data_IF_890236856804
#
_entry.id   IF_890236856804
#
_cell.length_a   1.000
_cell.length_b   1.000
_cell.length_c   1.000
_cell.angle_alpha   90.00
_cell.angle_beta   90.00
_cell.angle_gamma   90.00
#
_symmetry.space_group_name_H-M   'P 1'
#
loop_
_entity.id
_entity.type
_entity.pdbx_description
1 polymer ?
#
# COMPACT_ATOMS: atom_id res chain seq x y z
N UNK A 1 0.61 -21.43 -24.73
CA UNK A 1 0.35 -19.89 -24.26
C UNK A 1 -0.02 -19.82 -23.16
N UNK A 2 0.40 -19.36 -22.01
CA UNK A 2 -0.03 -19.47 -20.78
C UNK A 2 -1.39 -18.15 -20.96
N UNK A 3 -2.21 -18.43 -19.94
CA UNK A 3 -3.29 -16.92 -19.56
C UNK A 3 -2.82 -15.91 -19.35
N UNK A 4 -3.48 -14.75 -20.23
CA UNK A 4 -2.31 -13.34 -19.94
C UNK A 4 -3.68 -13.02 -19.01
N UNK A 5 -2.76 -12.19 -17.85
CA UNK A 5 -3.19 -11.27 -17.09
C UNK A 5 -2.39 -10.18 -16.76
N UNK A 6 -3.22 -9.11 -16.89
CA UNK A 6 -2.61 -8.15 -16.65
C UNK A 6 -2.84 -7.27 -15.54
N UNK A 7 -1.67 -6.81 -15.25
CA UNK A 7 -1.52 -6.44 -13.80
C UNK A 7 -1.29 -5.02 -13.31
N UNK A 8 -1.55 -3.85 -12.63
CA UNK A 8 -1.24 -3.02 -13.03
C UNK A 8 0.33 -2.97 -11.70
N UNK A 9 1.16 -1.97 -12.67
CA UNK A 9 2.51 -1.91 -11.81
C UNK A 9 2.53 -1.83 -10.55
N UNK A 10 3.73 -2.20 -9.19
CA UNK A 10 3.24 -1.90 -8.58
C UNK A 10 5.13 -2.23 -8.05
N UNK A 11 5.29 -1.59 -6.22
CA UNK A 11 6.57 -1.13 -5.85
C UNK A 11 6.71 -2.45 -5.06
N UNK A 12 8.28 -2.47 -4.41
CA UNK A 12 8.43 -3.70 -3.69
C UNK A 12 8.11 -3.27 -2.56
N UNK A 13 7.60 -2.13 -1.90
CA UNK A 13 7.26 -2.05 -0.43
C UNK A 13 5.70 -2.95 -0.32
N UNK A 14 4.67 -2.93 -1.47
CA UNK A 14 3.78 -3.10 -1.58
C UNK A 14 3.43 -4.58 -1.99
N UNK A 15 4.00 -5.19 -3.27
CA UNK A 15 3.91 -5.73 -3.94
C UNK A 15 5.78 -6.90 -4.27
N UNK A 16 6.10 -6.57 -3.62
CA UNK A 16 7.98 -7.39 -4.11
C UNK A 16 7.46 -9.36 -4.17
N UNK A 17 6.39 -9.85 -3.77
CA UNK A 17 6.47 -11.29 -4.19
C UNK A 17 5.52 -10.90 -5.60
N UNK A 18 5.19 -10.41 -6.11
CA UNK A 18 4.69 -10.25 -7.67
C UNK A 18 6.15 -9.66 -8.13
N UNK A 19 6.85 -8.71 -7.98
CA UNK A 19 7.71 -8.68 -8.91
C UNK A 19 9.13 -9.99 -8.86
N UNK A 20 8.94 -10.53 -7.62
CA UNK A 20 10.02 -11.99 -7.51
C UNK A 20 9.28 -12.83 -8.56
N UNK A 21 8.02 -13.12 -8.21
CA UNK A 21 7.11 -14.13 -8.74
C UNK A 21 7.48 -14.09 -10.59
N UNK A 22 7.12 -12.34 -11.10
CA UNK A 22 7.51 -12.17 -12.75
C UNK A 22 8.84 -12.33 -12.66
N UNK A 23 9.80 -12.03 -12.38
CA UNK A 23 11.06 -12.08 -12.78
C UNK A 23 12.13 -13.37 -12.44
N UNK A 24 11.50 -14.12 -11.59
CA UNK A 24 11.88 -15.46 -11.57
C UNK A 24 10.92 -16.68 -11.97
N UNK A 25 9.97 -16.20 -13.06
CA UNK A 25 9.39 -16.60 -14.27
C UNK A 25 8.18 -17.84 -13.01
N UNK A 26 8.05 -17.59 -12.48
CA UNK A 26 6.97 -18.69 -11.12
C UNK A 26 5.66 -18.41 -12.16
N UNK A 27 5.05 -17.13 -12.62
CA UNK A 27 4.21 -16.73 -13.40
C UNK A 27 3.77 -17.75 -14.36
N UNK A 28 4.47 -17.88 -15.13
CA UNK A 28 4.78 -18.88 -16.19
C UNK A 28 4.81 -20.20 -16.11
N UNK A 29 5.45 -20.15 -14.44
CA UNK A 29 5.26 -22.15 -14.73
C UNK A 29 3.79 -22.44 -13.71
N UNK A 30 3.24 -21.65 -13.49
CA UNK A 30 1.57 -21.73 -13.36
C UNK A 30 0.68 -21.30 -14.63
N UNK A 31 1.44 -21.48 -15.66
CA UNK A 31 0.34 -21.19 -16.68
C UNK A 31 0.08 -19.77 -16.88
N UNK A 32 0.57 -18.88 -16.25
CA UNK A 32 -0.17 -17.16 -16.14
C UNK A 32 1.19 -16.81 -17.37
N UNK A 33 0.90 -15.56 -18.37
CA UNK A 33 1.41 -14.63 -18.61
C UNK A 33 1.08 -13.06 -17.99
N UNK A 34 1.90 -12.68 -17.25
CA UNK A 34 1.61 -11.35 -16.31
C UNK A 34 2.66 -10.65 -17.40
N UNK A 35 1.30 -9.51 -17.01
CA UNK A 35 1.85 -8.29 -17.97
C UNK A 35 2.02 -7.16 -17.13
N UNK A 36 3.01 -6.41 -16.74
CA UNK A 36 2.38 -5.17 -15.73
C UNK A 36 2.00 -3.68 -17.10
N UNK A 37 1.26 -3.19 -16.43
CA UNK A 37 0.48 -2.39 -16.99
C UNK A 37 0.54 -0.65 -16.26
N UNK A 38 1.57 0.35 -16.74
CA UNK A 38 1.40 1.62 -16.24
C UNK A 38 0.29 2.42 -15.59
N UNK A 39 -0.04 2.88 -14.62
CA UNK A 39 -0.71 3.41 -13.95
C UNK A 39 -0.87 4.80 -15.09
N UNK A 40 -2.46 5.02 -15.17
CA UNK A 40 -2.66 5.79 -16.09
C UNK A 40 -2.88 7.07 -15.19
N UNK A 41 -3.27 7.30 -13.97
CA UNK A 41 -3.53 8.50 -13.43
C UNK A 41 -2.15 9.22 -12.56
N UNK A 42 -1.42 10.36 -12.97
CA UNK A 42 -0.87 11.23 -12.30
C UNK A 42 -1.48 11.80 -10.96
N UNK A 43 -0.60 10.97 -9.74
CA UNK A 43 -0.58 10.98 -8.45
C UNK A 43 -0.14 12.78 -8.10
N UNK A 44 -0.61 13.39 -7.55
CA UNK A 44 0.10 14.82 -6.56
C UNK A 44 1.53 14.79 -6.62
N UNK A 45 2.25 16.01 -6.68
CA UNK A 45 3.70 16.19 -6.35
C UNK A 45 4.43 16.41 -5.79
N UNK A 46 3.26 17.09 -5.40
CA UNK A 46 3.37 18.17 -3.88
C UNK A 46 2.37 18.29 -3.00
N UNK A 47 2.73 18.93 -1.67
CA UNK A 47 1.66 18.87 -1.09
C UNK A 47 1.06 20.00 -1.01
N UNK A 48 -0.29 19.80 -0.41
CA UNK A 48 -1.65 20.88 -0.33
C UNK A 48 -2.19 20.77 0.67
N UNK A 49 -1.64 21.87 1.61
CA UNK A 49 -2.54 22.34 2.75
C UNK A 49 -3.63 22.77 2.56
N UNK A 50 -4.30 23.24 1.38
CA UNK A 50 -5.88 23.51 1.53
C UNK A 50 -6.81 22.12 0.95
N UNK A 51 -6.28 21.12 0.80
CA UNK A 51 -6.92 19.82 0.48
C UNK A 51 -6.66 19.04 2.20
N UNK A 52 -7.62 19.00 2.75
CA UNK A 52 -7.73 18.37 3.94
C UNK A 52 -8.45 17.26 4.32
N UNK A 53 -9.27 17.03 3.45
CA UNK A 53 -10.49 15.46 3.73
C UNK A 53 -10.03 14.74 2.10
N UNK A 54 -10.07 13.42 2.34
CA UNK A 54 -10.03 12.31 1.51
C UNK A 54 -11.65 12.60 0.45
N UNK A 55 -12.07 13.29 0.53
CA UNK A 55 -13.65 13.36 -0.05
C UNK A 55 -13.09 14.43 -0.99
N UNK A 56 -11.97 15.16 -1.25
CA UNK A 56 -11.57 16.02 -2.19
C UNK A 56 -10.86 15.70 -3.26
N UNK A 57 -10.29 13.91 -3.11
CA UNK A 57 -9.39 13.66 -4.33
C UNK A 57 -10.08 12.22 -4.65
N UNK A 58 -9.92 12.13 -5.90
CA UNK A 58 -10.14 10.56 -6.45
C UNK A 58 -9.34 9.89 -5.87
N UNK A 59 -9.83 8.62 -5.28
CA UNK A 59 -9.11 6.87 -4.85
C UNK A 59 -8.66 6.59 -5.91
N UNK A 60 -8.73 6.83 -6.84
CA UNK A 60 -7.87 6.14 -8.02
C UNK A 60 -6.98 6.77 -8.22
N UNK A 61 -6.51 7.85 -7.87
CA UNK A 61 -5.09 9.02 -8.12
C UNK A 61 -4.23 8.05 -7.22
N UNK A 62 -3.53 7.30 -6.82
CA UNK A 62 -2.90 6.39 -6.39
C UNK A 62 -2.55 5.14 -6.99
N UNK A 63 -3.51 4.23 -6.76
CA UNK A 63 -4.14 2.71 -7.79
C UNK A 63 -5.23 2.58 -7.98
N UNK A 64 -5.40 1.84 -9.09
CA UNK A 64 -6.19 0.98 -9.90
C UNK A 64 -6.71 1.86 -10.94
N UNK A 65 -5.95 2.95 -11.26
CA UNK A 65 -6.56 3.73 -12.38
C UNK A 65 -6.66 3.24 -13.65
N UNK A 66 -5.66 1.72 -13.92
CA UNK A 66 -5.13 1.23 -14.72
C UNK A 66 -6.49 0.44 -15.23
N UNK A 67 -7.15 -0.41 -13.82
CA UNK A 67 -8.20 -1.48 -14.09
C UNK A 67 -9.73 -0.65 -13.95
N UNK A 68 -9.98 1.04 -13.90
CA UNK A 68 -10.89 1.69 -13.94
C UNK A 68 -10.78 1.90 -15.56
N UNK A 69 -10.17 2.01 -16.25
CA UNK A 69 -9.83 2.57 -18.13
C UNK A 69 -10.08 0.80 -18.39
N UNK A 70 -9.92 -0.03 -17.95
CA UNK A 70 -10.01 -1.87 -19.02
C UNK A 70 -8.75 -1.82 -19.63
N UNK A 71 -7.57 -1.25 -18.85
CA UNK A 71 -6.38 -1.54 -19.43
C UNK A 71 -5.01 -2.49 -18.63
N UNK A 72 -5.85 -2.91 -17.40
CA UNK A 72 -5.31 -3.96 -15.90
C UNK A 72 -6.69 -4.80 -15.66
N UNK A 73 -6.53 -6.14 -15.41
CA UNK A 73 -7.69 -6.73 -14.92
C UNK A 73 -7.54 -6.79 -13.27
N UNK A 74 -6.30 -6.51 -12.89
CA UNK A 74 -6.04 -6.55 -11.27
C UNK A 74 -5.02 -5.88 -11.17
N UNK A 75 -5.00 -5.57 -9.72
CA UNK A 75 -4.21 -4.09 -9.25
C UNK A 75 -3.82 -4.59 -7.57
N UNK A 76 -3.14 -3.89 -6.89
CA UNK A 76 -2.72 -4.46 -5.63
C UNK A 76 -2.90 -3.14 -4.97
N UNK A 77 -3.02 -3.23 -3.76
CA UNK A 77 -3.13 -2.03 -2.86
C UNK A 77 -3.18 -2.25 -1.70
N UNK A 78 -3.18 -0.86 -0.84
CA UNK A 78 -4.07 -1.61 0.92
C UNK A 78 -5.12 -1.31 0.88
N UNK A 79 -5.97 -2.46 1.96
CA UNK A 79 -7.17 -3.32 2.29
C UNK A 79 -8.48 -2.07 2.19
N UNK A 80 -7.45 -0.74 3.23
CA UNK A 80 -9.10 -0.08 3.69
C UNK A 80 -9.08 1.27 2.37
N UNK A 81 -7.93 1.56 1.58
CA UNK A 81 -8.17 1.78 0.06
C UNK A 81 -8.94 1.54 -0.91
N UNK A 82 -8.77 -0.03 -0.79
CA UNK A 82 -9.58 -0.79 -1.72
C UNK A 82 -11.16 -0.91 -1.29
N UNK A 83 -11.24 -0.90 -0.11
CA UNK A 83 -12.76 -0.91 0.25
C UNK A 83 -13.70 0.59 -0.65
N UNK A 84 -12.72 1.58 -0.44
CA UNK A 84 -13.05 3.11 -0.92
C UNK A 84 -13.16 2.97 -2.63
N UNK A 85 -11.98 2.31 -3.42
CA UNK A 85 -11.67 2.13 -4.48
C UNK A 85 -13.40 0.68 -4.50
N UNK A 86 -13.17 -0.22 -4.64
CA UNK A 86 -14.67 -1.00 -4.58
C UNK A 86 -16.02 -0.41 -4.61
N UNK A 87 -15.73 0.54 -3.39
CA UNK A 87 -17.27 1.24 -3.61
C UNK A 87 -17.52 2.19 -5.26
N UNK A 88 -16.10 2.85 -5.47
CA UNK A 88 -16.23 3.61 -6.28
C UNK A 88 -15.99 3.07 -7.96
N UNK A 89 -16.01 1.75 -7.79
CA UNK A 89 -15.48 1.52 -9.57
C UNK A 89 -16.59 1.53 -10.22
N UNK A 90 -16.06 1.88 -11.31
CA UNK A 90 -17.28 1.42 -12.31
C UNK A 90 -16.76 0.27 -13.24
N UNK A 91 -15.96 -0.20 -13.45
CA UNK A 91 -14.97 -1.13 -14.23
C UNK A 91 -15.91 -2.16 -13.27
N UNK A 92 -16.23 -2.71 -12.06
CA UNK A 92 -16.99 -3.65 -10.95
C UNK A 92 -15.56 -4.10 -10.46
N UNK A 93 -14.67 -3.72 -9.97
CA UNK A 93 -13.67 -4.12 -9.59
C UNK A 93 -13.70 -4.74 -8.03
N UNK A 94 -13.57 -6.02 -7.41
CA UNK A 94 -13.36 -5.97 -6.06
C UNK A 94 -12.77 -6.44 -5.07
N UNK A 95 -12.86 -6.63 -4.22
CA UNK A 95 -11.31 -7.45 -3.61
C UNK A 95 -11.41 -8.77 -3.40
N UNK A 96 -10.25 -9.62 -3.93
CA UNK A 96 -10.00 -11.26 -3.80
C UNK A 96 -9.91 -11.76 -2.58
N UNK A 97 -8.44 -10.91 -2.14
CA UNK A 97 -7.93 -11.26 -0.35
C UNK A 97 -6.65 -10.87 -0.36
N UNK A 98 -6.27 -11.21 0.75
CA UNK A 98 -4.60 -10.42 1.21
C UNK A 98 -3.56 -10.76 0.20
N UNK A 99 -2.87 -10.22 -0.22
CA UNK A 99 -1.49 -10.46 -0.75
C UNK A 99 -0.49 -10.53 -0.08
N UNK A 100 0.79 -11.27 -0.86
CA UNK A 100 2.10 -12.00 -0.04
C UNK A 100 2.76 -10.68 0.73
N UNK A 101 2.61 -9.71 1.02
CA UNK A 101 3.09 -8.68 1.63
C UNK A 101 2.31 -8.34 2.57
N UNK A 102 3.13 -7.89 4.12
CA UNK A 102 2.47 -6.78 4.99
C UNK A 102 3.21 -5.79 4.94
N UNK A 103 2.77 -4.61 4.45
CA UNK A 103 3.13 -2.90 4.49
C UNK A 103 3.98 -2.90 5.79
N UNK A 104 5.22 -2.58 5.90
CA UNK A 104 5.61 -1.62 7.24
C UNK A 104 5.86 -0.02 6.92
N UNK A 105 5.14 0.53 7.86
CA UNK A 105 4.79 2.08 7.50
C UNK A 105 5.25 3.39 8.88
N UNK A 106 5.20 4.18 8.54
CA UNK A 106 5.59 4.97 9.90
C UNK A 106 5.56 6.34 9.55
N UNK A 107 5.22 6.68 10.79
CA UNK A 107 4.85 8.52 11.02
C UNK A 107 6.42 8.70 11.76
N UNK A 108 6.74 10.01 11.32
CA UNK A 108 8.03 10.63 10.84
C UNK A 108 7.61 12.03 10.95
N UNK A 109 9.02 12.54 11.88
CA UNK A 109 8.92 14.17 11.90
C UNK A 109 10.70 14.73 11.64
N UNK A 110 10.93 15.57 11.75
CA UNK A 110 11.99 16.22 11.22
C UNK A 110 13.19 16.48 12.56
N UNK A 111 14.38 16.20 11.85
CA UNK A 111 15.26 16.51 13.00
C UNK A 111 15.35 17.45 14.11
N UNK A 112 15.00 18.62 13.33
CA UNK A 112 14.60 20.04 14.27
C UNK A 112 13.29 19.90 15.20
N UNK A 113 12.34 18.83 14.93
CA UNK A 113 11.24 18.96 15.39
C UNK A 113 11.06 19.11 16.77
N UNK A 114 9.90 19.39 17.81
CA UNK A 114 10.06 19.59 18.98
C UNK A 114 9.12 18.15 19.42
N UNK A 115 8.65 17.52 18.59
CA UNK A 115 7.95 15.99 19.05
C UNK A 115 8.27 15.06 19.30
N UNK A 116 8.37 14.56 20.24
CA UNK A 116 8.91 13.43 20.51
C UNK A 116 8.12 12.08 21.01
N UNK A 117 6.50 12.53 21.42
CA UNK A 117 5.54 11.60 21.63
C UNK A 117 4.57 11.61 20.76
N UNK A 118 3.52 10.67 20.77
CA UNK A 118 2.69 10.78 19.76
C UNK A 118 1.72 11.78 19.98
N UNK A 119 1.23 12.30 21.18
CA UNK A 119 0.64 13.25 21.50
C UNK A 119 0.54 14.53 21.51
N UNK A 120 2.00 14.82 21.11
CA UNK A 120 2.61 15.80 20.62
C UNK A 120 2.40 16.37 19.70
N UNK A 121 1.74 15.41 18.59
CA UNK A 121 1.35 15.35 17.33
C UNK A 121 -0.67 16.15 17.61
N UNK A 122 -0.75 16.26 18.13
CA UNK A 122 -2.28 17.06 18.31
C UNK A 122 -2.06 18.30 17.55
N UNK A 123 -3.35 18.87 16.33
CA UNK A 123 -2.91 19.71 15.66
C UNK A 123 -1.90 20.25 15.11
N UNK A 124 -0.63 19.17 15.28
CA UNK A 124 0.31 18.87 14.28
C UNK A 124 -0.45 18.49 12.52
N UNK A 125 0.36 19.34 11.43
CA UNK A 125 -0.22 18.95 10.28
C UNK A 125 0.56 17.96 9.74
N UNK A 126 -0.07 16.47 9.17
CA UNK A 126 0.68 15.39 9.18
C UNK A 126 0.31 15.29 7.61
N UNK A 127 1.24 14.80 6.44
CA UNK A 127 1.01 15.08 5.31
C UNK A 127 1.20 13.58 5.13
N UNK A 128 -0.07 13.48 4.53
CA UNK A 128 -0.35 12.23 3.66
C UNK A 128 -1.25 11.66 2.68
N UNK A 129 -1.33 10.81 1.67
CA UNK A 129 -1.66 10.31 0.13
C UNK A 129 -3.06 9.54 0.99
N UNK A 130 -3.63 10.45 0.33
CA UNK A 130 -4.86 10.14 0.58
C UNK A 130 -5.91 8.60 0.00
N UNK A 131 -6.15 8.13 0.36
CA UNK A 131 -6.93 6.61 -0.22
C UNK A 131 -5.61 5.59 -0.28
N UNK A 132 -4.13 5.96 -0.12
CA UNK A 132 -2.89 5.09 0.33
C UNK A 132 -3.22 4.38 1.44
N UNK A 133 -2.52 2.81 2.01
CA UNK A 133 -2.12 2.53 2.90
C UNK A 133 -1.88 2.97 4.34
N UNK A 134 -0.79 4.06 3.81
CA UNK A 134 -0.07 5.38 4.87
C UNK A 134 -1.16 6.22 5.12
N UNK A 135 -2.06 7.00 4.84
CA UNK A 135 -3.17 7.28 5.43
C UNK A 135 -3.81 6.37 6.42
N UNK A 136 -4.36 5.87 5.99
CA UNK A 136 -5.46 4.73 6.86
C UNK A 136 -4.25 4.35 8.06
N UNK A 137 -3.40 4.35 8.04
CA UNK A 137 -2.49 3.82 8.83
C UNK A 137 -2.23 4.86 9.29
N UNK A 138 -2.03 6.40 9.44
CA UNK A 138 -2.29 7.80 10.10
C UNK A 138 -2.92 7.74 11.14
N UNK A 139 -4.08 7.68 10.69
CA UNK A 139 -5.60 8.09 11.33
C UNK A 139 -6.19 6.71 12.03
N UNK A 140 -5.51 5.83 12.14
CA UNK A 140 -5.88 4.69 12.81
C UNK A 140 -4.61 4.46 14.35
N UNK A 141 -2.98 5.12 13.78
CA UNK A 141 -2.48 4.93 15.40
C UNK A 141 -2.59 6.16 15.80
N UNK A 142 -3.01 7.89 15.26
CA UNK A 142 -2.78 8.77 15.89
C UNK A 142 -4.08 8.65 17.01
N UNK A 143 -5.04 7.39 16.44
CA UNK A 143 -6.93 7.90 16.85
C UNK A 143 -6.16 7.08 18.45
N UNK A 144 -4.96 6.43 18.33
CA UNK A 144 -4.99 5.58 19.89
C UNK A 144 -4.32 6.28 20.98
N UNK A 145 -4.36 7.97 20.25
CA UNK A 145 -3.31 9.13 20.90
C UNK A 145 -4.05 10.07 21.34
N UNK A 146 -4.76 10.50 20.73
CA UNK A 146 -5.28 11.76 19.94
C UNK A 146 -6.89 11.61 19.69
N UNK A 147 -7.59 13.06 20.48
CA UNK A 147 -8.91 12.62 19.62
C UNK A 147 -9.19 13.20 18.29
N UNK A 148 -10.09 12.41 17.32
CA UNK A 148 -10.11 12.99 16.44
C UNK A 148 -9.91 14.63 15.63
N UNK A 149 -11.05 15.20 16.20
CA UNK A 149 -10.28 16.63 16.00
C UNK A 149 -9.50 17.09 16.36
N UNK A 150 -8.35 16.52 16.41
CA UNK A 150 -6.88 17.40 17.09
C UNK A 150 -5.81 16.63 16.07
N UNK A 151 -6.49 15.54 14.78
CA UNK A 151 -5.51 14.60 14.44
C UNK A 151 -5.55 15.82 12.69
N UNK A 152 -4.80 16.26 12.58
CA UNK A 152 -4.89 17.31 11.21
C UNK A 152 -3.96 16.58 9.87
N UNK A 153 -4.62 16.37 8.90
CA UNK A 153 -4.01 15.70 7.85
C UNK A 153 -3.74 16.82 6.59
N UNK A 154 -3.41 16.54 5.59
CA UNK A 154 -3.42 17.36 4.22
C UNK A 154 -2.82 16.32 3.39
N UNK A 155 -2.86 16.81 1.97
CA UNK A 155 -3.05 15.60 0.71
C UNK A 155 -1.45 16.36 0.55
N UNK A 156 -0.91 15.07 0.88
CA UNK A 156 1.03 14.77 0.15
C UNK A 156 1.04 13.59 -1.11
N UNK A 157 2.25 13.62 -1.46
CA UNK A 157 2.13 12.96 -3.16
C UNK A 157 2.19 11.50 -2.53
N UNK A 158 1.57 10.51 -3.31
CA UNK A 158 1.96 9.25 -3.16
C UNK A 158 3.28 8.74 -3.31
N UNK A 159 4.10 9.52 -3.16
CA UNK A 159 5.63 9.09 -3.44
C UNK A 159 6.47 8.83 -2.13
N UNK A 160 6.67 8.49 -1.62
CA UNK A 160 7.39 8.55 -0.30
C UNK A 160 8.72 9.02 -0.54
N UNK A 161 9.47 9.25 -1.42
CA UNK A 161 10.32 9.89 -1.55
C UNK A 161 9.88 11.85 -1.50
N UNK A 162 8.85 11.98 -2.59
CA UNK A 162 8.17 13.01 -2.38
C UNK A 162 7.56 14.11 -1.05
N UNK A 163 7.11 12.70 -0.66
CA UNK A 163 7.32 13.37 1.05
C UNK A 163 7.98 13.35 1.89
N UNK A 164 8.54 12.81 2.13
CA UNK A 164 10.14 13.16 2.64
C UNK A 164 11.32 14.19 2.53
N UNK A 165 11.00 14.25 0.90
CA UNK A 165 11.52 16.02 0.62
C UNK A 165 10.91 16.85 1.29
N UNK A 166 9.43 17.21 1.35
CA UNK A 166 8.17 17.54 1.64
C UNK A 166 8.65 17.65 3.78
N UNK A 167 8.74 16.81 3.74
CA UNK A 167 9.40 16.94 5.12
C UNK A 167 10.43 17.45 6.06
N UNK A 168 11.25 17.11 4.93
CA UNK A 168 12.43 18.06 5.05
C UNK A 168 12.37 19.51 4.85
N UNK A 169 12.01 19.72 4.05
CA UNK A 169 11.53 21.20 3.16
C UNK A 169 10.83 21.66 4.19
N UNK A 170 10.14 21.39 5.55
CA UNK A 170 8.91 21.96 6.55
C UNK A 170 8.25 22.28 5.89
N UNK A 171 7.60 21.51 4.76
CA UNK A 171 6.21 22.14 4.03
C UNK A 171 5.07 21.22 5.07
N UNK A 172 4.83 20.17 5.93
CA UNK A 172 4.50 19.34 7.00
C UNK A 172 5.13 18.96 8.13
N UNK A 173 4.62 19.18 9.49
CA UNK A 173 5.24 18.81 10.54
C UNK A 173 5.67 17.77 10.81
N UNK A 174 4.91 16.55 10.23
CA UNK A 174 4.94 15.11 9.63
C UNK A 174 4.21 14.61 8.97
N UNK A 175 5.26 13.24 8.57
CA UNK A 175 4.77 12.80 7.23
C UNK A 175 4.62 11.25 7.71
N UNK A 176 4.07 10.25 6.53
CA UNK A 176 4.20 8.66 6.38
C UNK A 176 5.21 8.48 5.53
N UNK A 177 5.96 7.65 5.98
CA UNK A 177 6.78 7.52 5.32
C UNK A 177 7.11 5.62 5.17
N UNK A 178 7.34 4.99 4.22
CA UNK A 178 7.58 3.25 3.27
C UNK A 178 8.83 3.24 3.40
N UNK A 179 9.53 1.62 3.62
CA UNK A 179 11.11 1.47 2.87
C UNK A 179 10.81 1.72 1.67
N UNK A 180 12.26 2.52 0.84
CA UNK A 180 13.34 2.50 1.92
C UNK A 180 13.42 4.04 2.55
N UNK A 181 12.73 4.81 2.90
CA UNK A 181 12.51 6.51 2.91
C UNK A 181 12.34 5.95 4.53
N UNK A 182 11.96 5.22 5.18
CA UNK A 182 12.12 5.33 6.72
C UNK A 182 13.66 5.02 7.33
N UNK A 183 14.32 4.38 6.33
CA UNK A 183 15.54 4.23 6.56
C UNK A 183 16.08 5.42 5.72
N UNK A 184 16.05 6.37 5.03
CA UNK A 184 16.89 7.41 4.63
C UNK A 184 16.39 8.12 5.55
N UNK A 185 15.22 8.52 6.17
CA UNK A 185 14.99 9.20 7.32
C UNK A 185 15.76 9.08 8.45
N UNK A 186 15.79 7.95 8.87
CA UNK A 186 16.77 8.03 9.84
C UNK A 186 18.39 7.99 10.05
N UNK A 187 18.72 7.93 8.92
CA UNK A 187 19.86 8.30 8.79
C UNK A 187 19.95 10.03 8.41
N UNK A 188 18.83 10.31 8.13
CA UNK A 188 18.78 11.77 8.08
C UNK A 188 19.00 12.46 9.44
N UNK A 189 18.49 11.53 10.63
CA UNK A 189 18.12 12.35 12.02
C UNK A 189 16.62 12.42 12.02
N UNK A 190 15.64 12.28 11.16
CA UNK A 190 14.77 12.12 11.69
C UNK A 190 13.87 11.03 13.01
N UNK A 191 13.06 11.56 13.21
CA UNK A 191 12.66 10.70 14.77
C UNK A 191 11.13 10.34 13.79
N UNK A 192 11.56 8.88 13.85
CA UNK A 192 9.89 7.90 14.15
C UNK A 192 8.80 8.07 15.52
N UNK A 193 8.08 8.61 15.09
CA UNK A 193 6.86 8.82 16.57
C UNK A 193 6.40 7.54 16.31
N UNK A 194 5.33 6.95 15.10
CA UNK A 194 4.52 5.51 15.37
C UNK A 194 4.71 5.02 14.29
N UNK A 195 5.19 3.66 14.35
CA UNK A 195 5.10 2.62 13.30
C UNK A 195 4.33 1.52 13.50
N UNK A 196 3.71 0.82 12.33
CA UNK A 196 3.03 -0.15 12.25
C UNK A 196 3.17 -1.05 11.37
N UNK A 197 2.59 -2.11 10.82
CA UNK A 197 2.32 -3.00 9.60
C UNK A 197 1.06 -2.76 9.50
N UNK A 198 0.32 -2.97 8.05
CA UNK A 198 -0.74 -3.08 7.30
C UNK A 198 -1.29 -4.21 6.49
N UNK A 199 -2.15 -4.52 6.35
CA UNK A 199 -2.32 -5.45 5.25
C UNK A 199 -3.10 -4.58 4.01
N UNK A 200 -2.57 -5.58 2.73
CA UNK A 200 -3.09 -4.63 1.36
C UNK A 200 -3.76 -6.34 0.74
N UNK A 201 -4.48 -5.81 -0.51
CA UNK A 201 -5.24 -6.44 -1.32
C UNK A 201 -5.26 -6.86 -2.70
N UNK A 202 -5.73 -7.49 -2.94
CA UNK A 202 -5.29 -7.39 -4.84
C UNK A 202 -7.36 -7.43 -5.01
N UNK A 203 -7.62 -6.57 -5.74
CA UNK A 203 -8.55 -6.09 -6.25
C UNK A 203 -8.88 -6.43 -8.27
N UNK A 204 -9.53 -7.53 -8.96
CA UNK A 204 -9.88 -7.76 -9.58
C UNK A 204 -11.33 -7.54 -10.23
N UNK A 205 -11.56 -7.12 -11.75
CA UNK A 205 -12.64 -7.08 -12.19
C UNK A 205 -13.23 -8.89 -12.31
N UNK A 206 -14.27 -9.13 -13.10
CA UNK A 206 -14.66 -10.37 -13.22
C UNK A 206 -14.21 -11.10 -14.15
N UNK A 207 -12.85 -10.51 -14.85
CA UNK A 207 -12.58 -11.32 -16.24
C UNK A 207 -11.17 -12.29 -15.71
N UNK A 208 -10.66 -12.21 -14.16
CA UNK A 208 -10.00 -12.89 -13.57
C UNK A 208 -10.51 -13.97 -12.58
N UNK A 209 -10.71 -15.05 -13.37
CA UNK A 209 -11.92 -16.03 -12.40
C UNK A 209 -10.80 -16.91 -11.37
N UNK A 210 -11.24 -17.54 -10.70
CA UNK A 210 -10.74 -18.13 -9.18
C UNK A 210 -9.88 -18.85 -9.81
N UNK A 211 -9.65 -19.48 -10.69
CA UNK A 211 -8.33 -20.80 -10.98
C UNK A 211 -7.54 -20.01 -11.64
N UNK A 212 -7.61 -18.51 -12.22
CA UNK A 212 -6.81 -17.71 -12.64
C UNK A 212 -5.98 -16.93 -11.25
N UNK A 213 -6.84 -16.52 -10.60
CA UNK A 213 -6.38 -15.99 -9.20
C UNK A 213 -5.88 -17.48 -8.10
N UNK A 214 -6.17 -17.94 -8.19
CA UNK A 214 -5.39 -19.94 -7.82
C UNK A 214 -4.57 -19.85 -8.44
N UNK A 215 -3.86 -20.11 -9.24
CA UNK A 215 -2.47 -19.82 -10.18
C UNK A 215 -1.45 -18.17 -9.46
N UNK A 216 -1.94 -17.61 -9.77
CA UNK A 216 -1.65 -16.05 -9.05
C UNK A 216 -0.51 -16.08 -7.74
N UNK A 217 -1.50 -17.13 -7.01
CA UNK A 217 -1.71 -16.83 -5.62
C UNK A 217 -0.65 -18.29 -5.69
N UNK A 218 -0.51 -19.16 -6.39
CA UNK A 218 0.47 -20.21 -5.88
C UNK A 218 2.04 -19.86 -6.43
N UNK A 219 2.32 -18.75 -7.65
CA UNK A 219 2.96 -18.16 -7.68
C UNK A 219 4.09 -17.38 -6.70
N UNK A 220 2.79 -16.27 -6.12
CA UNK A 220 2.99 -15.50 -5.22
C UNK A 220 3.87 -16.57 -3.72
N UNK A 221 2.39 -17.51 -3.49
CA UNK A 221 3.46 -18.07 -2.22
C UNK A 221 4.74 -19.07 -2.32
N UNK A 222 5.07 -19.25 -3.77
CA UNK A 222 6.32 -19.65 -3.99
C UNK A 222 7.70 -18.29 -3.52
N UNK A 223 7.31 -17.52 -4.15
CA UNK A 223 8.14 -15.72 -4.22
C UNK A 223 7.98 -15.40 -2.58
N UNK A 224 7.11 -15.94 -2.00
CA UNK A 224 7.02 -15.59 -0.54
C UNK A 224 8.21 -16.76 0.39
N UNK A 225 8.18 -17.69 -0.17
CA UNK A 225 8.81 -19.04 0.45
C UNK A 225 10.61 -18.60 0.11
N UNK A 226 10.16 -18.07 -1.43
CA UNK A 226 11.91 -17.97 -1.32
C UNK A 226 12.44 -16.42 -0.84
N UNK A 227 11.63 -15.43 -0.71
CA UNK A 227 12.16 -14.60 -0.02
C UNK A 227 12.32 -14.65 1.14
N UNK A 228 11.50 -15.15 1.95
CA UNK A 228 11.62 -15.55 3.60
C UNK A 228 12.93 -16.55 3.61
N UNK A 229 13.49 -17.28 2.50
CA UNK A 229 14.44 -18.47 2.84
C UNK A 229 15.91 -17.05 2.96
N UNK A 230 15.79 -16.01 2.12
CA UNK A 230 16.99 -14.71 1.87
C UNK A 230 16.58 -13.89 1.44
N UNK A 231 15.57 -12.72 2.94
CA UNK A 231 15.21 -11.71 2.46
C UNK A 231 16.22 -10.57 2.27
N UNK A 232 17.70 -10.49 2.74
CA UNK A 232 18.69 -9.85 2.14
C UNK A 232 19.53 -9.69 0.75
N UNK A 233 18.99 -11.12 -0.39
CA UNK A 233 18.58 -11.08 -1.27
C UNK A 233 17.72 -10.25 -2.34
N UNK A 234 16.71 -10.23 -1.43
CA UNK A 234 15.44 -9.30 -1.90
C UNK A 234 15.50 -7.70 -1.27
N UNK A 235 16.34 -7.24 -0.47
CA UNK A 235 15.85 -5.71 -0.51
C UNK A 235 16.70 -4.92 -0.87
N UNK A 236 17.36 -5.84 -2.27
CA UNK A 236 17.99 -5.35 -3.25
C UNK A 236 17.10 -4.22 -4.11
N UNK A 237 15.58 -4.68 -4.14
CA UNK A 237 14.80 -4.35 -4.92
C UNK A 237 14.28 -2.83 -4.59
N UNK A 238 14.18 -2.82 -3.16
CA UNK A 238 14.28 -1.68 -2.87
C UNK A 238 14.83 -0.47 -3.34
N UNK A 239 16.08 -0.54 -3.32
CA UNK A 239 17.28 0.44 -3.89
C UNK A 239 17.31 0.52 -5.03
N UNK A 240 16.97 -0.76 -6.16
CA UNK A 240 16.99 -0.51 -7.28
C UNK A 240 15.93 0.17 -7.84
N UNK A 241 14.54 0.44 -7.29
CA UNK A 241 13.60 0.63 -7.82
C UNK A 241 13.31 2.45 -7.60
N UNK A 242 14.78 2.66 -6.75
CA UNK A 242 14.65 4.32 -6.06
C UNK A 242 15.84 4.55 -6.42
N UNK A 243 16.67 3.88 -7.48
CA UNK A 243 17.91 4.34 -7.45
C UNK A 243 18.43 5.43 -8.64
N UNK A 244 17.33 6.29 -8.57
CA UNK A 244 17.48 7.52 -9.26
C UNK A 244 17.27 8.65 -8.40
N UNK A 245 17.07 8.50 -7.30
CA UNK A 245 16.72 8.80 -6.41
C UNK A 245 18.10 9.63 -5.43
N UNK A 246 19.21 10.10 -4.96
CA UNK A 246 20.81 10.35 -4.62
C UNK A 246 20.29 9.62 -3.11
N UNK A 247 19.51 9.92 -2.44
CA UNK A 247 19.26 9.56 -1.22
C UNK A 247 19.09 8.04 -0.82
N UNK A 248 18.42 7.38 -1.84
CA UNK A 248 18.64 5.73 -1.81
C UNK A 248 19.35 5.01 -2.70
N UNK A 249 19.92 5.78 -3.22
CA UNK A 249 20.81 5.45 -4.14
C UNK A 249 22.73 5.28 -3.44
N UNK A 250 22.58 5.59 -2.35
CA UNK A 250 23.61 5.99 -1.58
C UNK A 250 23.57 5.11 -0.12
N UNK A 251 22.43 4.38 -0.34
CA UNK A 251 22.03 3.27 0.63
C UNK A 251 22.65 1.97 0.28
N UNK A 252 22.92 0.81 1.09
CA UNK A 252 23.24 -0.30 0.61
C UNK A 252 22.34 -1.63 1.52
N UNK A 253 22.13 -2.92 1.15
CA UNK A 253 21.05 -3.28 1.85
C UNK A 253 22.13 -3.89 3.39
N UNK A 254 22.51 -3.45 3.79
CA UNK A 254 22.85 -3.64 5.09
C UNK A 254 22.43 -2.49 6.14
N UNK A 255 21.92 -0.86 5.23
CA UNK A 255 21.44 -0.12 5.85
C UNK A 255 19.95 -0.66 5.78
N UNK A 256 18.95 -1.37 5.36
CA UNK A 256 18.10 -1.97 5.71
C UNK A 256 17.77 -2.60 6.44
N UNK A 257 16.44 -2.50 7.01
CA UNK A 257 16.04 -4.00 8.09
C UNK A 257 15.50 -5.11 7.62
N UNK A 258 15.56 -5.94 7.56
CA UNK A 258 14.47 -7.52 7.23
C UNK A 258 13.72 -7.07 8.17
N UNK A 259 13.66 -6.90 9.08
CA UNK A 259 12.25 -6.95 10.08
C UNK A 259 11.20 -6.54 9.78
N UNK A 260 11.11 -5.18 8.40
CA UNK A 260 10.35 -4.41 8.04
C UNK A 260 10.16 -5.37 6.90
N UNK A 261 10.71 -5.73 6.19
CA UNK A 261 10.37 -7.02 5.04
C UNK A 261 9.39 -8.31 5.60
N UNK A 262 7.94 -8.07 5.71
CA UNK A 262 6.79 -9.06 6.52
C UNK A 262 6.21 -9.15 4.69
N UNK A 263 6.47 -10.74 4.56
CA UNK A 263 6.08 -12.01 3.56
C UNK A 263 5.33 -12.87 3.85
N UNK A 264 4.04 -12.79 3.59
CA UNK A 264 3.09 -14.01 4.32
C UNK A 264 2.60 -14.09 3.26
N UNK A 265 1.97 -15.63 3.42
CA UNK A 265 1.35 -16.20 2.30
C UNK A 265 -0.07 -15.89 2.16
N UNK A 266 -0.60 -15.26 0.67
CA UNK A 266 -1.80 -14.96 0.05
C UNK A 266 -2.75 -15.66 0.77
N UNK A 267 -4.28 -14.78 1.24
CA UNK A 267 -5.23 -15.28 1.88
C UNK A 267 -6.41 -14.63 1.98
N UNK A 268 -7.40 -15.24 2.11
CA UNK A 268 -8.33 -14.54 2.09
C UNK A 268 -8.75 -13.34 3.15
N UNK A 269 -9.39 -12.60 3.22
CA UNK A 269 -9.75 -11.15 4.22
C UNK A 269 -10.71 -12.00 5.17
N UNK A 270 -10.44 -12.20 6.69
CA UNK A 270 -11.25 -12.69 7.75
C UNK A 270 -11.87 -12.22 7.91
N UNK A 271 -13.32 -12.57 7.60
CA UNK A 271 -14.88 -11.38 8.12
C UNK A 271 -14.88 -11.00 8.72
N UNK A 272 -14.48 -11.35 10.50
CA UNK A 272 -14.37 -10.42 11.23
C UNK A 272 -13.80 -9.46 10.89
N UNK A 273 -12.26 -9.41 10.31
CA UNK A 273 -11.52 -8.11 10.54
C UNK A 273 -11.90 -6.88 9.08
N UNK A 274 -12.54 -7.79 8.59
CA UNK A 274 -13.28 -7.39 7.10
C UNK A 274 -14.07 -6.38 8.17
N UNK A 275 -15.06 -6.62 8.42
CA UNK A 275 -16.72 -6.07 9.21
C UNK A 275 -15.93 -5.18 10.22
N UNK A 276 -14.75 -5.39 11.42
CA UNK A 276 -14.08 -4.06 11.73
C UNK A 276 -13.35 -2.86 10.75
N UNK A 277 -12.34 -3.38 10.13
CA UNK A 277 -12.54 -2.26 9.16
C UNK A 277 -13.50 -1.60 8.54
N UNK A 278 -14.06 -1.87 7.86
CA UNK A 278 -15.26 -1.74 7.44
C UNK A 278 -16.21 -0.75 8.03
N UNK A 279 -16.16 -0.82 9.71
CA UNK A 279 -17.45 -0.34 10.79
C UNK A 279 -16.00 1.04 10.95
N UNK A 280 -15.10 0.58 11.29
CA UNK A 280 -14.07 2.21 11.35
C UNK A 280 -13.91 3.00 10.79
N UNK A 281 -14.07 2.52 8.96
CA UNK A 281 -13.69 3.38 8.14
C UNK A 281 -15.00 3.75 8.07
N UNK A 282 -16.47 3.96 8.29
CA UNK A 282 -17.30 4.37 7.90
C UNK A 282 -17.61 5.08 9.29
N UNK A 283 -17.18 4.93 10.20
CA UNK A 283 -16.89 5.75 11.74
C UNK A 283 -16.26 7.20 11.72
N UNK A 284 -15.56 6.98 10.53
CA UNK A 284 -14.60 7.97 10.09
C UNK A 284 -15.31 9.22 9.17
N UNK A 285 -16.44 8.69 8.19
CA UNK A 285 -17.13 9.12 7.03
C UNK A 285 -15.53 8.56 5.79
N UNK A 286 -15.40 7.99 5.73
CA UNK A 286 -14.14 6.87 4.61
C UNK A 286 -15.31 6.45 3.60
N UNK A 287 -16.52 5.56 4.27
CA UNK A 287 -17.02 4.90 2.95
C UNK A 287 -18.44 5.45 3.61
N UNK A 288 -19.76 5.30 2.19
CA UNK A 288 -20.83 5.58 1.86
C UNK A 288 -21.62 3.99 2.96
N UNK A 289 -22.80 4.20 2.12
CA UNK A 289 -23.78 3.55 3.04
C UNK A 289 -23.82 2.23 2.06
N UNK A 290 -22.62 1.47 1.78
CA UNK A 290 -22.37 0.13 1.04
C UNK A 290 -22.60 -0.90 1.81
N UNK A 291 -22.65 -2.26 1.50
CA UNK A 291 -22.24 -3.26 2.57
C UNK A 291 -21.12 -3.99 2.38
N UNK A 292 -20.12 -4.21 3.41
CA UNK A 292 -19.15 -4.58 2.87
C UNK A 292 -19.12 -5.68 2.28
N UNK A 293 -19.79 -6.70 2.04
CA UNK A 293 -19.82 -8.04 1.05
C UNK A 293 -20.25 -7.92 -0.27
N UNK A 294 -20.36 -6.59 -0.52
CA UNK A 294 -20.32 -6.09 -1.83
C UNK A 294 -19.26 -5.66 -2.54
N UNK A 295 -18.31 -5.35 -1.64
CA UNK A 295 -16.71 -4.70 -1.78
C UNK A 295 -15.61 -5.94 -1.85
N UNK A 296 -15.79 -7.09 -1.32
CA UNK A 296 -15.11 -8.12 -1.30
C UNK A 296 -16.17 -9.55 -2.42
N UNK A 297 -15.54 -9.86 -3.32
CA UNK A 297 -15.39 -11.31 -3.57
C UNK A 297 -15.11 -12.35 -2.92
N UNK A 298 -15.79 -12.56 -1.30
CA UNK A 298 -16.13 -13.63 -0.75
C UNK A 298 -16.10 -15.23 -1.35
N UNK A 299 -16.87 -15.32 -2.45
CA UNK A 299 -16.85 -16.42 -3.27
C UNK A 299 -16.03 -17.03 -3.87
N UNK A 300 -15.11 -15.83 -4.60
CA UNK A 300 -13.91 -16.05 -5.56
C UNK A 300 -12.91 -16.18 -4.32
N UNK A 301 -13.08 -15.96 -3.39
CA UNK A 301 -11.63 -15.73 -2.21
C UNK A 301 -11.72 -17.01 -1.87
N UNK A 302 -12.88 -17.76 -1.54
CA UNK A 302 -12.95 -18.72 -1.03
C UNK A 302 -12.31 -19.96 -2.08
N UNK A 303 -13.05 -19.77 -3.38
CA UNK A 303 -12.66 -20.66 -4.37
C UNK A 303 -11.02 -20.62 -4.56
N UNK A 304 -10.44 -19.40 -4.62
CA UNK A 304 -9.41 -19.46 -5.02
C UNK A 304 -8.40 -20.04 -3.88
N UNK A 305 -8.49 -20.34 -2.22
CA UNK A 305 -7.85 -20.58 -1.23
C UNK A 305 -8.46 -21.94 -0.52
N UNK A 306 -9.18 -22.51 -1.44
CA UNK A 306 -9.47 -23.72 -0.77
C UNK A 306 -8.45 -24.70 -1.60
N UNK A 307 -8.11 -25.92 -0.97
CA UNK A 307 -6.84 -26.93 -1.18
C UNK A 307 -6.58 -27.77 -2.30
#
# INVERSE_FOLDING_TARGET
>A
MGKRLELETTAPFQGLPELVAYDEGLFAAEGLDVVFVQRGEKAPVRVDRAITSPVQVSPFGSHGSSLETGKAAMFNACECGNYTRAERSNAGGRQLGRRGIVVFAAIAVPPWSDVYTPQQLANKVVGVPYHAGTHYLALGLLEGFLRRDEIKTCLAPNSAGLRYKALMNGEVDATTLTEPYITVAEKAGCRIILAAPYHGTEVATNDVDAETYRAFNRAVREAVRRINADKRKYLQYFIDYHKDDPAVAALTVDDLRPSRLIVVDPAPIPEEEARRTYEWMRSWGLLGDVSWQDLCDVERQMAAHSA
#
